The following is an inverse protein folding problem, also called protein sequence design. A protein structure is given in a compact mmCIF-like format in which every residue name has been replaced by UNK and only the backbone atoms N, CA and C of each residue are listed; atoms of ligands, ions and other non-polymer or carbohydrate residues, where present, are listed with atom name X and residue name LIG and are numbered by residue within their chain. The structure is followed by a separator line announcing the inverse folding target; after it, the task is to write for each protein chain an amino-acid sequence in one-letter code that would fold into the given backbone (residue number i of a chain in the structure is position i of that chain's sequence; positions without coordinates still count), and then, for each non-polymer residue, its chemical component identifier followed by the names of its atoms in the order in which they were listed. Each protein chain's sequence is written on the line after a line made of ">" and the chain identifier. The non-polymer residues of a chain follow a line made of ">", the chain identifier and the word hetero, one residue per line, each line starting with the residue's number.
data_IF_134055055879
#
_entry.id   IF_134055055879
#
_cell.length_a   1.000
_cell.length_b   1.000
_cell.length_c   1.000
_cell.angle_alpha   90.00
_cell.angle_beta   90.00
_cell.angle_gamma   90.00
#
_symmetry.space_group_name_H-M   'P 1'
#
loop_
_entity.id
_entity.type
_entity.pdbx_description
1 polymer ?
#
# COMPACT_ATOMS: atom_id res chain seq x y z
N UNK A 1 -71.11 1.88 36.79
CA UNK A 1 -71.50 0.56 35.93
C UNK A 1 -69.81 0.70 35.41
N UNK A 2 -69.11 -0.20 35.64
CA UNK A 2 -68.13 -1.43 34.70
C UNK A 2 -67.94 -0.33 33.37
N UNK A 3 -66.52 -0.81 33.46
CA UNK A 3 -65.57 -1.76 33.24
C UNK A 3 -64.61 -1.61 32.80
N UNK A 4 -63.55 -2.69 33.10
CA UNK A 4 -61.77 -2.50 33.22
C UNK A 4 -61.77 -2.84 31.55
N UNK A 5 -60.21 -1.52 31.58
CA UNK A 5 -59.69 -2.70 30.57
C UNK A 5 -58.19 -2.44 30.70
N UNK A 6 -57.03 -3.05 30.79
CA UNK A 6 -55.48 -3.08 31.18
C UNK A 6 -55.09 -2.76 29.90
N UNK A 7 -54.30 -1.64 30.37
CA UNK A 7 -53.03 -1.26 29.59
C UNK A 7 -51.84 -2.32 29.59
N UNK A 8 -51.09 -3.05 29.21
CA UNK A 8 -50.17 -3.63 28.96
C UNK A 8 -49.02 -2.88 28.67
N UNK A 9 -47.77 -3.13 29.84
CA UNK A 9 -46.59 -2.52 30.17
C UNK A 9 -45.96 -3.82 29.09
N UNK A 10 -45.47 -2.91 28.25
CA UNK A 10 -43.84 -3.62 27.37
C UNK A 10 -42.74 -3.29 28.22
N UNK A 11 -42.14 -4.23 28.54
CA UNK A 11 -40.91 -4.03 29.29
C UNK A 11 -40.16 -4.52 28.39
N UNK A 12 -38.76 -3.48 27.68
CA UNK A 12 -38.04 -4.01 27.24
C UNK A 12 -36.26 -4.62 28.05
N UNK A 13 -36.20 -6.14 27.68
CA UNK A 13 -35.01 -6.52 28.17
C UNK A 13 -33.57 -6.42 27.81
N UNK A 14 -33.32 -6.31 27.75
CA UNK A 14 -31.84 -6.17 27.45
C UNK A 14 -30.79 -6.60 27.94
N UNK A 15 -31.19 -7.92 26.66
CA UNK A 15 -30.02 -9.55 27.35
C UNK A 15 -28.83 -9.21 26.75
N UNK A 16 -27.87 -9.17 27.78
CA UNK A 16 -26.76 -8.72 28.03
C UNK A 16 -25.74 -10.51 27.78
N UNK A 17 -25.47 -10.32 26.30
CA UNK A 17 -24.56 -11.51 26.08
C UNK A 17 -23.09 -11.70 26.45
N UNK A 18 -22.81 -12.09 27.41
CA UNK A 18 -21.23 -12.04 27.63
C UNK A 18 -20.52 -13.26 26.81
N UNK A 19 -20.18 -13.14 25.76
CA UNK A 19 -19.40 -14.25 25.35
C UNK A 19 -17.97 -14.44 25.85
N UNK A 20 -17.87 -15.41 26.80
CA UNK A 20 -16.47 -15.87 27.24
C UNK A 20 -15.85 -16.23 26.19
N UNK A 21 -14.55 -15.89 26.00
CA UNK A 21 -13.54 -16.66 24.86
C UNK A 21 -12.70 -17.42 25.88
N UNK A 22 -12.92 -18.66 25.34
CA UNK A 22 -12.36 -19.60 26.11
C UNK A 22 -10.98 -19.65 25.82
N UNK A 23 -9.92 -19.25 26.50
CA UNK A 23 -8.15 -19.65 26.19
C UNK A 23 -8.31 -21.26 26.41
N UNK A 24 -7.61 -21.31 25.23
CA UNK A 24 -7.23 -22.97 24.72
C UNK A 24 -5.93 -22.61 25.05
N UNK A 25 -5.05 -23.01 26.57
CA UNK A 25 -3.98 -23.43 26.48
C UNK A 25 -3.63 -24.48 25.57
N UNK A 26 -2.51 -24.31 25.11
CA UNK A 26 -1.59 -25.33 24.30
C UNK A 26 -0.03 -25.60 25.46
N UNK A 27 0.40 -26.67 26.26
CA UNK A 27 1.02 -26.66 26.67
C UNK A 27 2.21 -26.98 25.80
N UNK A 28 3.36 -26.04 25.62
CA UNK A 28 4.78 -26.27 25.21
C UNK A 28 5.63 -27.21 25.51
N UNK A 29 6.01 -28.36 25.59
CA UNK A 29 7.04 -28.96 26.30
C UNK A 29 8.35 -28.37 25.66
N UNK A 30 8.96 -27.56 26.67
CA UNK A 30 10.47 -27.60 26.98
C UNK A 30 11.77 -28.32 26.98
N UNK A 31 11.99 -28.69 25.91
CA UNK A 31 13.39 -29.97 26.60
C UNK A 31 14.28 -28.79 26.52
N UNK A 32 15.03 -28.92 27.80
CA UNK A 32 16.36 -28.41 28.13
C UNK A 32 17.07 -29.17 27.47
N UNK A 33 18.21 -28.31 26.24
CA UNK A 33 19.12 -29.28 25.88
C UNK A 33 20.79 -28.39 25.86
N UNK A 34 21.37 -28.81 26.69
CA UNK A 34 22.74 -27.96 27.61
C UNK A 34 23.91 -27.79 26.77
N UNK A 35 24.44 -26.50 26.95
CA UNK A 35 25.47 -25.91 26.08
C UNK A 35 26.59 -27.39 26.12
N UNK A 36 26.59 -26.57 24.60
CA UNK A 36 28.37 -27.08 23.88
C UNK A 36 28.74 -25.64 23.03
N UNK A 37 29.72 -24.70 23.73
CA UNK A 37 30.59 -23.81 23.11
C UNK A 37 31.69 -24.24 22.30
N UNK A 38 31.29 -23.75 20.72
CA UNK A 38 32.26 -24.31 19.70
C UNK A 38 32.64 -22.83 19.17
N UNK A 39 34.14 -22.58 19.33
CA UNK A 39 34.56 -21.34 18.95
C UNK A 39 34.38 -20.96 17.14
N UNK A 40 34.29 -20.04 16.90
CA UNK A 40 33.59 -19.10 15.88
C UNK A 40 35.34 -19.04 15.19
N UNK A 41 34.98 -20.01 13.74
CA UNK A 41 35.80 -19.54 13.07
C UNK A 41 35.85 -18.54 11.94
N UNK A 42 36.61 -17.42 11.91
CA UNK A 42 36.45 -16.25 10.94
C UNK A 42 36.65 -16.66 9.51
N UNK A 43 35.56 -16.64 8.40
CA UNK A 43 36.07 -16.62 7.36
C UNK A 43 35.76 -15.65 6.77
N UNK A 44 37.08 -14.61 6.52
CA UNK A 44 37.19 -13.84 5.25
C UNK A 44 36.70 -14.03 4.27
N UNK A 45 35.14 -13.62 3.23
CA UNK A 45 35.01 -13.04 2.71
C UNK A 45 33.87 -12.34 2.46
N UNK A 46 34.20 -11.15 2.03
CA UNK A 46 33.33 -10.13 1.91
C UNK A 46 32.17 -10.29 0.69
N UNK A 47 31.24 -10.71 1.36
CA UNK A 47 29.53 -10.40 0.83
C UNK A 47 28.85 -9.44 1.47
N UNK A 48 28.62 -8.32 0.79
CA UNK A 48 27.65 -7.39 1.72
C UNK A 48 26.44 -7.94 2.83
N UNK A 49 26.26 -7.75 3.38
CA UNK A 49 24.92 -8.34 4.59
C UNK A 49 23.68 -7.69 3.55
N UNK A 50 22.73 -9.16 3.23
CA UNK A 50 21.64 -9.10 2.70
C UNK A 50 20.48 -7.94 3.98
N UNK A 51 20.29 -7.05 3.48
CA UNK A 51 19.46 -6.33 4.20
C UNK A 51 18.12 -6.48 3.75
N UNK A 52 17.74 -7.36 3.77
CA UNK A 52 16.73 -8.45 3.93
C UNK A 52 15.88 -8.44 5.04
N UNK A 53 15.61 -7.35 5.48
CA UNK A 53 14.81 -7.42 7.07
C UNK A 53 13.18 -8.15 6.60
N UNK A 54 13.84 -9.40 7.23
CA UNK A 54 12.46 -10.48 7.33
C UNK A 54 11.31 -9.69 7.75
N UNK A 55 10.52 -9.54 6.95
CA UNK A 55 8.44 -9.23 7.71
C UNK A 55 8.20 -10.00 8.33
N UNK A 56 9.00 -11.32 9.57
CA UNK A 56 8.44 -12.35 10.19
C UNK A 56 8.71 -11.78 11.21
N UNK A 57 7.68 -10.86 12.31
CA UNK A 57 7.54 -11.23 13.52
C UNK A 57 9.10 -10.79 13.95
N UNK A 58 8.69 -9.25 14.16
CA UNK A 58 9.86 -8.92 15.68
C UNK A 58 9.24 -9.37 16.50
N UNK A 59 9.70 -9.00 17.73
CA UNK A 59 8.98 -9.18 19.36
C UNK A 59 7.63 -8.36 19.11
N UNK A 60 6.78 -8.72 20.29
CA UNK A 60 5.65 -7.94 20.16
C UNK A 60 5.89 -6.40 20.48
N UNK A 61 5.69 -4.87 19.26
CA UNK A 61 6.59 -3.79 19.13
C UNK A 61 6.19 -2.85 20.81
N UNK A 62 6.97 -2.58 21.43
CA UNK A 62 6.77 -1.72 22.51
C UNK A 62 5.12 -1.57 22.69
N UNK A 63 4.77 -1.31 23.85
CA UNK A 63 3.43 -0.02 24.04
C UNK A 63 3.88 1.51 23.46
N UNK A 64 2.95 1.80 23.09
CA UNK A 64 2.90 2.87 22.73
C UNK A 64 3.37 3.81 24.09
N UNK A 65 3.10 3.34 24.56
CA UNK A 65 3.00 4.02 26.13
C UNK A 65 4.03 4.17 26.76
N UNK A 66 5.34 3.06 26.25
CA UNK A 66 6.75 3.01 26.77
C UNK A 66 7.74 4.44 25.69
N UNK A 67 7.29 4.67 24.91
CA UNK A 67 7.99 5.13 23.79
C UNK A 67 7.96 6.80 24.45
N UNK A 68 9.29 7.16 24.39
CA UNK A 68 9.67 8.65 25.00
C UNK A 68 10.24 9.59 23.83
N UNK A 69 9.34 10.48 23.50
CA UNK A 69 9.37 11.36 22.20
C UNK A 69 10.58 12.70 22.82
N UNK A 70 11.89 13.08 21.93
CA UNK A 70 12.19 13.99 22.44
C UNK A 70 12.34 15.04 20.77
N UNK A 71 12.45 16.26 21.33
CA UNK A 71 12.54 17.25 20.01
C UNK A 71 13.50 18.11 20.26
N UNK A 72 14.82 18.41 19.08
CA UNK A 72 15.33 19.69 19.14
C UNK A 72 14.30 21.05 19.90
N UNK A 73 13.33 21.11 19.01
CA UNK A 73 12.31 21.83 19.24
C UNK A 73 10.97 21.34 19.83
N UNK A 74 10.58 21.34 20.80
CA UNK A 74 8.65 21.36 21.45
C UNK A 74 8.40 22.31 21.05
N UNK A 75 6.95 22.16 20.84
CA UNK A 75 5.86 22.58 20.39
C UNK A 75 4.87 22.42 20.87
N UNK A 76 4.41 22.60 22.47
CA UNK A 76 3.15 22.18 23.39
C UNK A 76 2.20 23.00 23.09
N UNK A 77 1.84 24.03 22.94
CA UNK A 77 0.46 24.79 22.95
C UNK A 77 0.43 25.59 21.79
N UNK A 78 -0.98 25.97 21.63
CA UNK A 78 -0.94 26.64 20.10
C UNK A 78 0.01 28.21 19.65
N UNK A 79 0.42 27.99 18.35
CA UNK A 79 1.57 29.01 18.23
C UNK A 79 1.60 29.27 16.96
N UNK A 80 2.24 30.35 16.24
CA UNK A 80 2.63 29.77 14.70
C UNK A 80 3.90 30.56 15.04
N UNK A 81 4.42 29.89 13.93
CA UNK A 81 6.49 30.09 14.09
C UNK A 81 6.50 30.22 11.86
N UNK A 82 7.23 31.35 11.96
CA UNK A 82 7.20 31.57 10.81
C UNK A 82 8.67 32.07 10.10
N UNK A 83 9.12 31.78 9.42
CA UNK A 83 10.43 31.76 8.56
C UNK A 83 11.67 31.17 9.98
N UNK A 84 11.46 30.19 10.72
CA UNK A 84 12.25 29.43 11.13
C UNK A 84 13.10 28.34 11.26
N UNK A 85 14.14 28.24 11.79
CA UNK A 85 15.11 26.65 10.95
C UNK A 85 15.24 26.12 12.46
N UNK A 86 14.73 24.50 12.02
CA UNK A 86 15.03 23.45 13.05
C UNK A 86 15.62 22.26 12.68
N UNK A 87 16.50 22.35 13.42
CA UNK A 87 17.51 21.32 13.32
C UNK A 87 17.65 20.17 14.37
N UNK A 88 18.30 18.96 14.06
CA UNK A 88 18.75 17.78 15.20
C UNK A 88 19.99 17.17 14.06
N UNK A 89 20.98 16.61 15.34
CA UNK A 89 21.87 15.57 14.84
C UNK A 89 21.93 15.26 16.12
N UNK A 90 20.93 14.69 16.75
CA UNK A 90 20.62 13.48 17.56
C UNK A 90 19.99 12.29 17.12
N UNK A 91 20.30 11.26 17.71
CA UNK A 91 19.54 9.78 17.43
C UNK A 91 18.27 9.66 17.64
N UNK A 92 16.90 9.60 17.19
CA UNK A 92 15.72 9.68 18.14
C UNK A 92 15.15 9.93 18.26
N UNK A 93 15.44 11.69 17.83
CA UNK A 93 15.26 13.21 18.11
C UNK A 93 15.00 13.65 16.88
N UNK A 94 13.37 14.03 16.99
CA UNK A 94 12.64 14.84 16.05
C UNK A 94 13.18 16.40 15.66
N UNK A 95 13.87 17.10 14.38
CA UNK A 95 14.04 18.36 14.32
C UNK A 95 13.18 19.55 15.12
N UNK A 96 11.84 18.97 14.86
CA UNK A 96 10.52 19.68 15.33
C UNK A 96 9.24 18.72 15.78
N UNK A 97 9.10 18.57 17.29
CA UNK A 97 8.00 17.55 17.75
C UNK A 97 7.09 18.53 18.07
N UNK A 98 6.05 18.53 17.24
CA UNK A 98 4.61 19.36 18.03
C UNK A 98 3.92 17.83 18.72
N UNK A 99 3.78 18.51 19.63
CA UNK A 99 2.90 17.35 20.64
C UNK A 99 1.63 18.53 21.70
N UNK A 100 0.77 18.71 21.17
CA UNK A 100 -0.43 19.72 21.81
C UNK A 100 -1.95 19.21 21.02
N UNK A 101 -2.73 19.58 21.70
CA UNK A 101 -4.18 19.24 20.94
C UNK A 101 -4.49 20.11 20.56
N UNK A 102 -3.80 21.51 20.32
CA UNK A 102 -3.87 22.93 19.51
C UNK A 102 -3.47 22.80 18.37
N UNK A 103 -4.00 24.30 17.87
CA UNK A 103 -4.32 24.38 16.46
C UNK A 103 -2.45 24.98 16.39
N UNK A 104 -1.64 24.70 15.99
CA UNK A 104 -0.28 24.97 15.39
C UNK A 104 -0.40 25.23 13.89
N UNK A 105 0.51 26.46 13.40
CA UNK A 105 1.21 26.88 12.65
C UNK A 105 2.56 27.26 11.98
N UNK A 106 3.07 26.47 10.87
CA UNK A 106 4.31 26.90 10.37
C UNK A 106 4.43 27.05 8.84
N UNK A 107 5.25 28.61 9.04
CA UNK A 107 5.13 29.32 7.45
C UNK A 107 6.85 29.19 7.49
N UNK A 108 6.86 28.86 6.32
CA UNK A 108 8.36 28.96 5.87
C UNK A 108 9.42 28.02 6.60
N UNK A 109 9.41 26.76 6.94
CA UNK A 109 10.31 26.78 7.88
C UNK A 109 11.59 25.97 7.06
N UNK A 110 12.76 25.98 7.54
CA UNK A 110 14.19 25.37 7.01
C UNK A 110 13.88 24.03 7.89
N UNK A 111 13.95 22.99 7.70
CA UNK A 111 13.99 21.74 8.72
C UNK A 111 15.12 20.79 8.29
N UNK A 112 16.03 20.13 9.43
CA UNK A 112 17.18 19.15 8.49
C UNK A 112 17.42 18.74 9.67
N UNK A 113 17.28 17.09 9.56
CA UNK A 113 17.63 16.08 10.60
C UNK A 113 19.07 15.15 9.58
N UNK A 114 20.28 15.01 10.49
CA UNK A 114 21.37 14.45 9.79
C UNK A 114 21.83 13.04 10.86
N UNK A 115 21.04 12.53 11.82
CA UNK A 115 21.49 11.38 12.68
C UNK A 115 20.79 10.19 12.49
N UNK A 116 21.25 8.95 12.09
CA UNK A 116 20.33 7.63 12.11
C UNK A 116 19.51 7.34 13.68
N UNK A 117 18.20 6.84 13.26
CA UNK A 117 17.60 5.95 14.34
C UNK A 117 18.33 4.55 15.18
N UNK A 118 18.39 4.74 16.15
CA UNK A 118 18.14 3.47 16.76
C UNK A 118 17.17 2.86 17.13
N UNK A 119 16.17 3.56 16.91
CA UNK A 119 14.87 2.92 17.20
C UNK A 119 14.46 1.49 16.15
N UNK A 120 14.90 1.44 14.99
CA UNK A 120 14.52 0.89 14.39
C UNK A 120 13.30 0.82 14.15
N UNK A 121 11.98 -0.13 14.02
CA UNK A 121 10.82 -0.07 13.34
C UNK A 121 10.18 1.27 13.67
N UNK A 122 10.75 1.68 15.08
CA UNK A 122 9.77 2.54 15.94
C UNK A 122 9.75 3.94 15.43
N UNK A 123 10.67 4.33 14.41
CA UNK A 123 10.76 5.02 13.93
C UNK A 123 9.84 5.28 12.67
N UNK A 124 9.49 4.35 12.09
CA UNK A 124 8.39 4.40 10.96
C UNK A 124 7.13 3.69 11.55
N UNK A 125 7.10 3.46 12.66
CA UNK A 125 5.44 2.83 13.35
C UNK A 125 5.00 4.70 14.27
N UNK A 126 6.00 5.01 14.76
CA UNK A 126 5.63 6.44 15.95
C UNK A 126 6.37 7.58 15.79
N UNK A 127 7.43 7.54 14.77
CA UNK A 127 7.97 8.91 14.09
C UNK A 127 8.79 9.12 15.28
N UNK A 128 9.84 8.45 15.75
CA UNK A 128 10.78 8.78 16.79
C UNK A 128 12.13 9.63 15.93
N UNK A 129 12.37 9.71 14.60
CA UNK A 129 13.54 10.31 14.49
C UNK A 129 12.92 11.46 12.85
N UNK A 130 11.80 11.88 13.10
CA UNK A 130 11.26 12.86 11.94
C UNK A 130 11.81 14.14 11.87
N UNK A 131 11.73 15.11 10.67
CA UNK A 131 12.05 16.13 10.34
C UNK A 131 10.91 16.97 11.12
N UNK A 132 9.87 16.71 10.93
CA UNK A 132 8.70 16.88 11.85
C UNK A 132 7.75 15.87 12.03
N UNK A 133 7.35 15.80 13.31
CA UNK A 133 6.55 14.85 14.60
C UNK A 133 5.55 15.83 14.62
N UNK A 134 4.34 14.92 14.41
CA UNK A 134 2.97 15.98 14.96
C UNK A 134 1.78 14.75 15.68
N UNK A 135 1.60 15.29 16.95
CA UNK A 135 0.99 13.81 17.65
C UNK A 135 -0.08 14.70 18.46
N UNK A 136 -0.94 14.00 19.42
CA UNK A 136 -1.64 14.15 20.58
C UNK A 136 -2.88 15.27 20.47
N UNK A 137 -3.15 14.90 19.41
CA UNK A 137 -4.69 15.45 18.87
C UNK A 137 -4.06 16.82 17.61
N UNK A 138 -3.03 16.99 18.01
CA UNK A 138 -2.56 18.26 17.31
C UNK A 138 -3.33 18.45 15.22
N UNK A 139 -3.32 19.88 15.42
CA UNK A 139 -4.29 20.55 13.79
C UNK A 139 -2.83 21.57 13.68
N UNK A 140 -2.27 20.60 12.77
CA UNK A 140 -0.61 21.14 12.41
C UNK A 140 -1.45 21.77 10.61
N UNK A 141 -1.02 23.05 10.45
CA UNK A 141 -0.54 23.71 9.27
C UNK A 141 0.69 24.08 8.75
N UNK A 142 1.03 23.81 7.64
CA UNK A 142 2.53 23.68 7.18
C UNK A 142 2.73 24.33 5.95
N UNK A 143 2.97 25.74 5.62
CA UNK A 143 3.33 25.72 4.11
C UNK A 143 4.20 26.54 4.11
N UNK A 144 4.83 26.48 2.99
CA UNK A 144 5.94 26.56 2.42
C UNK A 144 7.41 25.92 2.99
N UNK A 145 8.31 26.33 2.46
CA UNK A 145 10.04 25.81 3.23
C UNK A 145 10.46 24.51 2.84
N UNK A 146 11.24 24.26 3.07
CA UNK A 146 11.73 23.40 3.06
C UNK A 146 12.46 21.76 4.26
N UNK A 147 12.35 21.19 3.51
CA UNK A 147 12.09 20.02 5.36
C UNK A 147 13.22 18.76 4.13
N UNK A 148 14.75 18.67 4.69
CA UNK A 148 15.42 18.05 4.24
C UNK A 148 15.91 16.35 5.56
N UNK A 149 15.92 15.23 5.00
CA UNK A 149 16.60 14.43 6.00
C UNK A 149 17.51 13.42 5.52
N UNK A 150 18.55 13.45 5.95
CA UNK A 150 19.34 12.42 5.41
C UNK A 150 19.78 11.44 5.87
N UNK A 151 19.19 10.90 7.28
CA UNK A 151 19.64 9.90 8.34
C UNK A 151 18.47 8.74 8.09
N UNK A 152 18.18 7.77 8.40
CA UNK A 152 18.41 6.72 8.09
C UNK A 152 17.20 6.56 9.70
N UNK A 153 15.72 6.36 9.28
CA UNK A 153 14.31 6.12 9.77
C UNK A 153 13.91 7.79 10.58
N UNK A 154 14.39 8.63 9.17
CA UNK A 154 13.88 10.13 9.41
C UNK A 154 13.17 11.09 8.38
N UNK A 155 11.69 10.08 8.36
CA UNK A 155 10.85 10.51 7.83
C UNK A 155 10.88 11.92 7.96
N UNK A 156 10.31 12.73 6.49
CA UNK A 156 10.06 14.10 6.37
C UNK A 156 9.15 14.77 7.28
N UNK A 157 8.24 14.73 7.03
CA UNK A 157 6.65 15.04 8.51
C UNK A 157 5.75 13.75 8.59
N UNK A 158 5.77 13.48 9.55
CA UNK A 158 4.95 12.23 10.34
C UNK A 158 3.91 12.79 11.13
N UNK A 159 2.46 12.37 10.79
CA UNK A 159 1.16 12.86 11.83
C UNK A 159 0.75 11.38 12.06
N UNK A 160 1.42 11.06 13.59
CA UNK A 160 0.81 10.06 14.19
C UNK A 160 -0.36 10.51 15.32
N UNK A 161 -1.15 9.44 14.65
CA UNK A 161 -2.94 9.51 15.56
C UNK A 161 -3.02 8.45 16.47
N UNK A 162 -1.73 8.75 17.54
CA UNK A 162 -1.99 7.88 19.04
C UNK A 162 -2.14 6.23 18.73
N UNK A 163 -2.40 5.89 18.01
CA UNK A 163 -2.98 4.42 17.36
C UNK A 163 -2.45 3.84 16.97
N UNK A 164 -1.68 2.48 17.59
CA UNK A 164 -0.65 1.79 16.76
C UNK A 164 -1.12 0.05 16.96
N UNK A 165 -2.29 0.23 17.20
CA UNK A 165 -2.59 -1.52 17.73
C UNK A 165 -3.34 -2.06 16.38
N UNK A 166 -4.21 -1.33 15.52
CA UNK A 166 -5.19 -2.34 14.25
C UNK A 166 -5.52 -0.75 13.28
N UNK A 167 -5.63 -1.41 12.05
CA UNK A 167 -5.54 -0.78 10.82
C UNK A 167 -7.29 -0.56 11.27
N UNK A 168 -7.92 0.69 10.73
CA UNK A 168 -9.06 1.35 11.07
C UNK A 168 -9.43 1.88 12.48
N UNK A 169 -8.71 1.85 13.48
CA UNK A 169 -8.72 2.10 14.56
C UNK A 169 -8.90 3.93 14.40
N UNK A 170 -9.79 4.35 15.41
CA UNK A 170 -9.52 5.80 15.40
C UNK A 170 -8.27 6.30 16.03
N UNK A 171 -7.88 7.45 15.18
CA UNK A 171 -6.88 8.07 15.81
C UNK A 171 -7.48 9.09 17.23
N UNK A 172 -6.18 9.97 17.33
CA UNK A 172 -6.65 11.04 18.63
C UNK A 172 -7.33 12.28 18.16
N UNK A 173 -7.42 12.33 16.61
CA UNK A 173 -7.66 13.47 15.93
C UNK A 173 -6.72 14.38 15.24
N UNK A 174 -5.21 13.95 15.39
CA UNK A 174 -3.96 14.29 14.92
C UNK A 174 -4.09 14.62 13.40
N UNK A 175 -3.74 15.76 13.02
CA UNK A 175 -3.95 16.45 11.50
C UNK A 175 -3.22 17.08 11.13
N UNK A 176 -2.11 16.63 9.94
CA UNK A 176 -1.14 17.65 8.99
C UNK A 176 -1.74 18.34 7.87
N UNK A 177 -1.87 19.19 7.59
CA UNK A 177 -2.42 20.12 6.13
C UNK A 177 -1.00 20.60 5.96
N UNK A 178 -0.47 20.24 5.02
CA UNK A 178 1.02 20.92 4.46
C UNK A 178 0.80 21.28 3.27
N UNK A 179 1.31 22.46 2.64
CA UNK A 179 1.01 22.80 1.34
C UNK A 179 2.29 23.42 0.83
N UNK A 180 2.76 23.70 -0.51
CA UNK A 180 3.91 24.46 -1.15
C UNK A 180 4.93 23.97 -0.54
N UNK A 181 4.92 22.94 -0.41
CA UNK A 181 6.14 22.54 0.66
C UNK A 181 7.61 21.49 -0.27
N UNK A 182 8.73 22.24 0.44
CA UNK A 182 9.60 21.00 -0.98
C UNK A 182 9.99 19.92 0.39
N UNK A 183 10.41 18.55 0.27
CA UNK A 183 10.83 17.49 1.06
C UNK A 183 11.89 16.49 0.08
N UNK A 184 12.99 16.65 1.14
CA UNK A 184 13.58 15.72 0.43
C UNK A 184 14.13 14.79 1.56
N UNK A 185 14.62 13.51 1.33
CA UNK A 185 14.85 12.48 2.46
C UNK A 185 15.67 11.50 1.48
N UNK A 186 16.83 11.20 2.18
CA UNK A 186 17.99 10.09 1.69
C UNK A 186 18.25 9.33 2.28
N UNK A 187 17.91 8.90 3.72
CA UNK A 187 18.02 7.63 4.31
C UNK A 187 17.44 6.80 4.24
N UNK A 188 17.36 5.39 4.81
CA UNK A 188 16.72 4.19 4.66
C UNK A 188 15.65 4.23 5.46
N UNK A 189 14.13 3.95 4.85
CA UNK A 189 13.30 3.95 5.90
C UNK A 189 12.69 5.28 6.27
N UNK A 190 13.31 6.64 5.34
CA UNK A 190 12.80 7.91 5.49
C UNK A 190 11.87 8.33 4.14
N UNK A 191 10.39 8.08 4.50
CA UNK A 191 10.04 8.69 3.66
C UNK A 191 9.27 9.73 3.36
N UNK A 192 8.69 10.69 2.63
CA UNK A 192 8.24 11.91 2.59
C UNK A 192 7.36 12.64 3.49
N UNK A 193 6.30 12.02 3.33
CA UNK A 193 4.81 12.56 4.14
C UNK A 193 4.64 10.93 5.03
N UNK A 194 4.37 11.04 5.87
CA UNK A 194 4.11 9.66 7.07
C UNK A 194 3.02 9.88 7.77
N UNK A 195 2.35 8.84 7.53
CA UNK A 195 0.82 8.95 8.32
C UNK A 195 0.74 7.17 9.34
N UNK A 196 0.38 7.52 10.69
CA UNK A 196 0.15 6.58 11.45
C UNK A 196 -0.72 6.42 12.20
N UNK A 197 -0.84 5.32 12.87
CA UNK A 197 -2.02 5.30 14.16
C UNK A 197 -3.01 6.05 14.32
N UNK A 198 -3.41 5.63 12.95
CA UNK A 198 -5.01 6.58 12.51
C UNK A 198 -4.75 8.22 13.03
N UNK A 199 -3.47 8.71 11.88
CA UNK A 199 -3.65 9.96 12.21
C UNK A 199 -3.94 10.67 10.38
N UNK A 200 -4.14 11.77 10.27
CA UNK A 200 -4.71 12.30 8.99
C UNK A 200 -3.56 13.75 8.24
N UNK A 201 -3.44 13.13 7.09
CA UNK A 201 -2.44 14.20 6.34
C UNK A 201 -3.61 14.62 5.28
N UNK A 202 -3.73 15.93 5.34
CA UNK A 202 -4.06 16.78 3.78
C UNK A 202 -3.01 17.19 3.26
N UNK A 203 -2.26 17.11 2.01
CA UNK A 203 -1.53 17.42 1.27
C UNK A 203 -1.41 18.29 -0.18
N UNK A 204 -0.82 19.73 -0.49
CA UNK A 204 -1.12 20.18 -1.48
C UNK A 204 0.01 20.53 -1.63
N UNK A 205 -0.12 20.14 -3.50
CA UNK A 205 1.38 21.09 -4.25
C UNK A 205 2.49 20.45 -3.72
N UNK A 206 2.91 19.63 -3.09
CA UNK A 206 4.30 19.24 -2.42
C UNK A 206 5.18 18.76 -3.96
N UNK A 207 6.91 19.32 -3.61
CA UNK A 207 7.58 18.43 -4.51
C UNK A 207 8.51 17.59 -3.31
N UNK A 208 7.97 16.20 -3.26
CA UNK A 208 8.72 15.30 -2.73
C UNK A 208 10.01 14.58 -3.52
N UNK A 209 10.80 14.52 -2.60
CA UNK A 209 11.79 13.30 -3.47
C UNK A 209 12.38 12.85 -2.25
N UNK A 210 12.46 10.83 -1.91
CA UNK A 210 13.33 10.65 -1.73
C UNK A 210 13.86 9.56 -2.24
N UNK A 211 15.03 8.98 -1.79
CA UNK A 211 16.37 8.35 -2.08
C UNK A 211 16.83 7.25 -1.72
N UNK A 212 16.09 6.68 0.00
CA UNK A 212 16.78 5.49 0.57
C UNK A 212 16.10 5.00 0.12
N UNK A 213 16.31 3.19 0.68
CA UNK A 213 16.08 2.35 0.49
C UNK A 213 14.29 2.02 1.53
N UNK A 214 13.13 1.50 1.18
CA UNK A 214 12.08 1.50 1.93
C UNK A 214 11.02 2.67 2.15
N UNK A 215 11.98 3.72 1.66
CA UNK A 215 11.46 5.24 1.34
C UNK A 215 10.73 6.18 0.34
N UNK A 216 8.89 5.28 0.75
CA UNK A 216 8.07 5.70 -0.08
C UNK A 216 7.74 7.11 -0.38
N UNK A 217 7.55 8.32 -0.88
CA UNK A 217 7.38 9.88 -1.15
C UNK A 217 6.34 10.09 0.17
N UNK A 218 5.01 8.93 -0.59
CA UNK A 218 3.88 9.19 0.12
C UNK A 218 3.18 7.72 0.87
N UNK A 219 3.15 7.71 2.31
CA UNK A 219 3.38 6.35 3.34
C UNK A 219 2.77 6.53 4.36
N UNK A 220 2.07 5.34 4.68
CA UNK A 220 1.49 4.43 5.60
C UNK A 220 2.52 3.72 6.44
N UNK A 221 1.73 3.64 7.43
CA UNK A 221 2.04 2.10 8.12
C UNK A 221 1.37 1.53 9.38
N UNK A 222 1.65 0.74 10.57
CA UNK A 222 0.34 0.64 11.32
C UNK A 222 -0.09 1.50 11.84
N UNK A 223 -1.15 0.64 12.27
CA UNK A 223 -2.69 2.06 12.64
C UNK A 223 -3.14 2.54 11.28
N UNK A 224 -2.79 2.40 10.42
CA UNK A 224 -3.10 3.03 8.99
C UNK A 224 -3.64 4.76 9.46
N UNK A 225 -4.64 5.09 8.77
CA UNK A 225 -5.33 6.72 8.63
C UNK A 225 -5.55 7.22 7.47
N UNK A 226 -5.48 8.33 7.27
CA UNK A 226 -6.21 8.80 6.22
C UNK A 226 -5.13 9.99 5.65
N UNK A 227 -4.80 9.48 4.02
CA UNK A 227 -4.12 10.91 3.47
C UNK A 227 -4.90 11.11 1.90
N UNK A 228 -4.88 12.81 1.72
CA UNK A 228 -5.84 13.14 0.88
C UNK A 228 -4.44 13.83 0.22
N UNK A 229 -3.96 13.67 -0.83
CA UNK A 229 -2.79 14.65 -2.15
C UNK A 229 -3.80 14.91 -2.86
N UNK A 230 -3.61 16.68 -2.80
CA UNK A 230 -4.01 17.01 -4.61
C UNK A 230 -2.85 18.39 -5.26
N UNK A 231 -2.39 17.66 -6.30
CA UNK A 231 -1.41 18.41 -6.69
C UNK A 231 -0.02 18.07 -6.47
N UNK A 232 0.84 18.69 -6.77
CA UNK A 232 2.69 18.58 -6.68
C UNK A 232 3.10 17.03 -7.60
N UNK A 233 4.12 16.89 -6.98
CA UNK A 233 5.09 15.80 -7.46
C UNK A 233 6.00 15.06 -6.55
N UNK A 234 5.94 13.81 -6.31
CA UNK A 234 6.05 12.87 -5.63
C UNK A 234 7.19 11.96 -6.33
N UNK A 235 8.39 11.65 -6.11
CA UNK A 235 9.54 10.91 -6.77
C UNK A 235 9.58 10.01 -5.80
N UNK A 236 10.17 8.37 -6.20
CA UNK A 236 10.94 7.90 -5.13
C UNK A 236 12.00 7.31 -6.05
N UNK A 237 13.05 7.31 -5.19
CA UNK A 237 14.42 6.88 -5.99
C UNK A 237 15.01 5.51 -5.79
N UNK A 238 14.76 4.93 -4.59
CA UNK A 238 15.30 4.15 -3.76
C UNK A 238 14.53 2.36 -4.07
N UNK A 239 15.54 1.51 -3.37
CA UNK A 239 14.97 -0.10 -3.72
C UNK A 239 13.62 -0.03 -3.02
N UNK A 240 12.55 -0.84 -2.84
CA UNK A 240 11.16 -1.04 -2.07
C UNK A 240 10.89 -0.22 -1.76
N UNK A 241 10.98 1.18 -2.68
CA UNK A 241 10.31 2.66 -2.25
C UNK A 241 9.92 3.04 -3.32
N UNK A 242 8.20 2.56 -3.05
CA UNK A 242 7.12 2.62 -4.36
C UNK A 242 6.65 4.35 -4.53
N UNK A 243 6.36 5.13 -5.19
CA UNK A 243 6.02 6.12 -4.70
C UNK A 243 4.88 6.79 -3.67
N UNK A 244 3.99 5.43 -3.55
CA UNK A 244 2.99 5.38 -2.67
C UNK A 244 2.84 4.17 -1.67
N UNK A 245 3.06 4.02 -0.57
CA UNK A 245 2.75 2.46 0.48
C UNK A 245 1.71 2.69 1.00
N UNK A 246 0.71 1.96 0.82
CA UNK A 246 -0.44 2.32 1.86
C UNK A 246 -0.75 0.87 2.60
N UNK A 247 -1.20 1.08 4.12
CA UNK A 247 -1.47 0.32 5.28
C UNK A 247 -2.73 1.46 5.83
N UNK A 248 -3.40 1.96 4.86
CA UNK A 248 -4.76 3.22 5.12
C UNK A 248 -5.57 3.59 3.99
N UNK A 249 -6.17 4.08 4.15
CA UNK A 249 -7.07 4.77 3.06
C UNK A 249 -6.23 6.36 2.44
N UNK A 250 -5.94 6.11 0.94
CA UNK A 250 -4.93 6.77 0.20
C UNK A 250 -5.90 7.42 -0.98
N UNK A 251 -5.95 8.92 -1.18
CA UNK A 251 -6.53 9.66 -2.39
C UNK A 251 -5.44 10.41 -2.28
N UNK A 252 -4.81 10.67 -4.41
CA UNK A 252 -4.14 11.10 -5.18
C UNK A 252 -4.86 11.84 -5.89
N UNK A 253 -4.92 13.45 -6.48
CA UNK A 253 -5.17 13.94 -7.36
C UNK A 253 -4.30 14.61 -8.21
N UNK A 254 -4.79 15.25 -9.38
CA UNK A 254 -3.91 16.21 -9.96
C UNK A 254 -2.21 16.02 -9.67
N UNK A 255 -1.85 14.54 -9.69
CA UNK A 255 -0.67 14.91 -9.01
C UNK A 255 0.27 13.92 -9.89
N UNK A 256 1.83 13.89 -9.85
CA UNK A 256 2.38 13.54 -10.89
C UNK A 256 3.49 12.93 -9.78
N UNK A 257 3.66 11.07 -10.05
CA UNK A 257 4.11 10.50 -9.18
C UNK A 257 4.88 9.47 -9.76
N UNK A 258 6.54 9.52 -9.09
CA UNK A 258 7.23 8.60 -10.03
C UNK A 258 8.28 7.68 -9.18
N UNK A 259 8.21 6.06 -9.61
CA UNK A 259 8.90 5.32 -8.92
C UNK A 259 10.14 4.79 -9.92
N UNK A 260 11.21 5.31 -9.20
CA UNK A 260 12.64 4.97 -10.10
C UNK A 260 13.51 3.78 -10.28
N UNK A 261 13.13 2.94 -9.27
CA UNK A 261 13.31 1.48 -8.14
C UNK A 261 12.41 0.85 -7.92
N UNK A 262 11.53 0.58 -8.07
CA UNK A 262 10.43 0.26 -7.01
C UNK A 262 9.18 0.22 -8.13
N UNK A 263 8.16 -0.37 -7.43
CA UNK A 263 6.07 -0.32 -7.83
C UNK A 263 6.22 0.94 -7.58
N UNK A 264 5.31 1.49 -8.42
CA UNK A 264 4.88 2.35 -8.50
C UNK A 264 3.45 3.07 -7.14
N UNK A 265 3.29 1.48 -7.03
CA UNK A 265 1.83 1.77 -5.65
C UNK A 265 2.42 0.31 -5.46
N UNK A 266 2.28 0.20 -4.12
CA UNK A 266 1.88 -1.14 -2.76
C UNK A 266 0.93 -0.94 -1.93
N UNK A 267 -0.10 -1.79 -1.88
CA UNK A 267 -1.29 -1.83 -1.48
C UNK A 267 -1.09 -3.31 -0.47
N UNK A 268 -1.39 -3.34 0.90
CA UNK A 268 -1.24 -4.18 1.66
C UNK A 268 -2.48 -4.34 2.91
N UNK A 269 -3.18 -5.82 2.37
CA UNK A 269 -4.40 -6.02 3.38
C UNK A 269 -5.76 -5.45 3.48
N UNK A 270 -6.56 -4.72 4.15
CA UNK A 270 -7.80 -3.90 3.98
C UNK A 270 -7.61 -2.37 4.00
N UNK A 271 -7.26 -1.85 2.84
CA UNK A 271 -6.85 -0.92 2.86
C UNK A 271 -7.39 -0.17 1.34
N UNK A 272 -7.11 0.95 1.09
CA UNK A 272 -7.37 1.71 -0.64
C UNK A 272 -6.64 2.57 -1.05
N UNK A 273 -6.00 2.71 -2.29
CA UNK A 273 -5.73 3.53 -3.39
C UNK A 273 -6.50 4.08 -4.29
N UNK A 274 -7.35 5.61 -3.97
CA UNK A 274 -7.69 6.57 -5.22
C UNK A 274 -6.45 7.08 -6.09
N UNK A 275 -6.37 6.91 -7.35
CA UNK A 275 -5.77 7.86 -8.13
C UNK A 275 -7.06 8.55 -8.97
N UNK A 276 -6.76 9.55 -9.12
CA UNK A 276 -7.78 11.03 -10.01
C UNK A 276 -6.96 11.87 -10.71
N UNK A 277 -7.30 11.98 -11.72
CA UNK A 277 -6.74 12.59 -12.99
C UNK A 277 -5.16 12.47 -12.67
N UNK A 278 -4.51 11.43 -12.18
CA UNK A 278 -2.68 11.68 -11.88
C UNK A 278 -2.17 10.80 -12.72
N UNK A 279 -0.96 11.62 -12.99
CA UNK A 279 0.14 10.25 -13.70
C UNK A 279 1.10 9.68 -12.77
N UNK A 280 1.15 8.37 -12.82
CA UNK A 280 1.82 7.28 -12.21
C UNK A 280 3.08 6.48 -13.60
N UNK A 281 4.48 6.45 -12.91
CA UNK A 281 5.48 6.28 -13.67
C UNK A 281 6.09 5.08 -12.91
N UNK A 282 6.19 4.04 -13.29
CA UNK A 282 6.83 3.04 -11.87
C UNK A 282 7.95 2.52 -13.03
N UNK A 283 9.09 1.66 -12.41
CA UNK A 283 10.86 1.52 -13.16
C UNK A 283 11.07 0.24 -11.94
N UNK A 284 10.00 -0.87 -12.03
CA UNK A 284 10.41 -1.93 -10.83
C UNK A 284 11.69 -2.58 -11.73
N UNK A 285 12.84 -2.43 -11.73
CA UNK A 285 13.57 -3.15 -12.64
C UNK A 285 14.13 -4.10 -11.36
N UNK A 286 14.28 -4.31 -10.00
CA UNK A 286 14.97 -4.82 -8.95
C UNK A 286 14.15 -5.58 -7.51
N UNK A 287 13.89 -6.85 -7.71
CA UNK A 287 13.33 -7.61 -6.19
C UNK A 287 13.34 -6.75 -5.16
N UNK A 288 12.49 -6.90 -4.30
CA UNK A 288 12.43 -6.05 -2.57
C UNK A 288 12.13 -7.39 -1.77
N UNK A 289 12.85 -7.64 -0.60
CA UNK A 289 12.20 -8.56 0.28
C UNK A 289 11.50 -9.95 -0.15
N UNK A 290 10.33 -10.24 -0.11
CA UNK A 290 9.62 -11.81 -0.38
C UNK A 290 9.72 -11.57 -2.13
N UNK A 291 8.95 -10.66 -2.62
CA UNK A 291 8.69 -10.79 -4.08
C UNK A 291 9.50 -11.10 -4.82
N UNK A 292 8.69 -11.95 -5.81
CA UNK A 292 9.42 -12.76 -7.18
C UNK A 292 8.87 -12.67 -8.20
N UNK A 293 7.97 -10.93 -8.23
CA UNK A 293 8.04 -10.54 -9.11
C UNK A 293 8.38 -8.74 -9.41
N UNK A 294 8.11 -9.07 -10.99
CA UNK A 294 8.48 -7.24 -11.08
C UNK A 294 6.97 -7.03 -11.44
N UNK A 295 6.71 -5.65 -10.77
CA UNK A 295 5.25 -5.25 -11.22
C UNK A 295 5.12 -3.47 -10.92
N UNK A 296 3.83 -3.02 -11.34
CA UNK A 296 4.34 -1.32 -11.21
C UNK A 296 3.19 -1.03 -9.85
N UNK A 297 1.72 -2.08 -9.78
CA UNK A 297 1.21 -1.78 -9.36
C UNK A 297 0.67 -3.40 -8.04
N UNK A 298 1.77 -3.37 -6.75
CA UNK A 298 1.36 -4.40 -5.82
C UNK A 298 0.27 -4.78 -5.14
N UNK A 299 -0.63 -5.15 -5.16
CA UNK A 299 -1.62 -5.73 -4.33
C UNK A 299 -1.30 -7.22 -3.91
N UNK A 300 -1.38 -6.73 -2.56
CA UNK A 300 -0.74 -8.60 -1.37
C UNK A 300 -1.27 -7.68 0.04
N UNK A 301 -0.63 -9.01 0.58
CA UNK A 301 -0.83 -9.13 1.81
C UNK A 301 0.37 -10.06 2.97
N UNK A 302 1.32 -9.55 3.02
CA UNK A 302 2.26 -9.06 3.77
C UNK A 302 2.49 -10.47 5.51
N UNK A 303 1.37 -10.88 5.99
CA UNK A 303 1.13 -11.42 7.32
C UNK A 303 2.13 -10.90 8.13
N UNK A 304 2.84 -9.49 8.01
CA UNK A 304 3.46 -8.86 8.76
C UNK A 304 2.50 -8.40 10.51
N UNK A 305 1.42 -8.29 10.41
CA UNK A 305 0.58 -7.70 11.41
C UNK A 305 1.00 -5.58 10.65
N UNK A 306 1.23 -5.37 9.88
CA UNK A 306 1.29 -4.24 9.66
C UNK A 306 -0.22 -3.48 9.06
N UNK A 307 -0.64 -4.86 8.38
CA UNK A 307 -2.68 -4.52 7.90
C UNK A 307 -3.16 -5.60 8.14
N UNK A 308 -4.05 -5.34 8.44
CA UNK A 308 -5.31 -6.24 8.89
C UNK A 308 -6.10 -6.95 7.71
N UNK A 309 -5.46 -8.17 7.32
CA UNK A 309 -6.42 -8.66 6.32
C UNK A 309 -7.81 -8.63 6.32
N UNK A 310 -8.20 -8.19 4.96
CA UNK A 310 -9.33 -8.05 3.71
C UNK A 310 -9.21 -7.73 2.35
N UNK A 311 -10.52 -7.00 1.94
CA UNK A 311 -10.52 -6.62 0.86
C UNK A 311 -9.43 -5.41 0.30
N UNK A 312 -8.50 -5.87 -0.59
CA UNK A 312 -7.65 -4.41 -1.03
C UNK A 312 -8.09 -3.98 -1.97
N UNK A 313 -8.09 -2.46 -2.33
CA UNK A 313 -8.65 -1.54 -3.63
C UNK A 313 -7.62 -0.68 -3.83
N UNK A 314 -7.69 -0.74 -5.39
CA UNK A 314 -7.02 0.03 -6.37
C UNK A 314 -7.80 0.87 -7.47
N UNK A 315 -8.22 1.82 -7.26
CA UNK A 315 -9.23 2.73 -7.80
C UNK A 315 -8.81 3.97 -9.15
N UNK A 316 -8.33 3.69 -10.22
CA UNK A 316 -8.07 5.35 -10.86
C UNK A 316 -8.57 5.25 -11.42
N UNK A 317 -9.16 6.99 -11.46
CA UNK A 317 -10.11 7.42 -13.01
C UNK A 317 -9.48 8.91 -13.52
N UNK A 318 -9.29 8.61 -14.69
CA UNK A 318 -8.37 9.52 -16.07
C UNK A 318 -6.64 9.39 -15.44
N UNK A 319 -5.99 10.05 -16.45
CA UNK A 319 -4.47 10.19 -16.11
C UNK A 319 -4.23 9.30 -16.59
N UNK A 320 -2.77 9.15 -16.54
CA UNK A 320 -1.95 7.83 -17.14
C UNK A 320 -1.21 7.10 -16.08
N UNK A 321 -0.81 5.66 -16.41
CA UNK A 321 -0.12 4.58 -15.76
C UNK A 321 0.95 4.27 -17.05
N UNK A 322 1.89 4.46 -16.39
CA UNK A 322 3.00 4.11 -17.34
C UNK A 322 3.96 2.51 -16.60
N UNK A 323 3.99 1.94 -16.98
CA UNK A 323 4.90 0.23 -16.10
C UNK A 323 5.81 0.52 -17.38
N UNK A 324 7.30 0.78 -16.98
CA UNK A 324 8.71 0.58 -17.97
C UNK A 324 9.18 -0.95 -18.01
N UNK A 325 8.41 -1.30 -16.78
CA UNK A 325 9.05 -2.85 -16.71
C UNK A 325 8.48 -3.70 -15.35
N UNK A 326 8.29 -5.16 -16.11
CA UNK A 326 7.21 -5.93 -15.45
C UNK A 326 5.75 -6.13 -14.98
N UNK A 327 5.22 -6.59 -14.62
CA UNK A 327 3.72 -6.44 -14.70
C UNK A 327 2.87 -4.96 -14.42
N UNK A 328 1.69 -4.57 -15.52
CA UNK A 328 1.47 -3.38 -14.59
C UNK A 328 0.78 -3.77 -13.32
N UNK A 329 -0.30 -5.04 -13.16
CA UNK A 329 -0.97 -5.21 -11.51
C UNK A 329 -0.06 -6.46 -11.54
N UNK A 330 0.02 -6.79 -10.17
CA UNK A 330 0.32 -7.81 -9.59
C UNK A 330 -0.82 -8.24 -8.17
N UNK A 331 -1.10 -9.40 -8.10
CA UNK A 331 -2.28 -9.54 -6.97
C UNK A 331 -1.64 -10.61 -6.25
N UNK A 332 -1.61 -10.57 -5.14
CA UNK A 332 -0.92 -11.88 -4.21
C UNK A 332 -1.39 -12.19 -3.27
N UNK A 333 -1.37 -13.30 -2.25
CA UNK A 333 -2.16 -13.50 -0.90
C UNK A 333 -3.15 -12.54 -0.33
N UNK A 334 -3.97 -11.95 -1.31
CA UNK A 334 -5.01 -10.93 -1.15
C UNK A 334 -6.16 -11.35 -1.65
N UNK A 335 -7.34 -10.84 -1.39
CA UNK A 335 -8.60 -10.51 -2.38
C UNK A 335 -8.41 -9.05 -2.67
N UNK A 336 -8.81 -8.66 -4.15
CA UNK A 336 -8.55 -7.29 -4.32
C UNK A 336 -10.23 -6.68 -5.34
N UNK A 337 -10.09 -5.88 -5.58
CA UNK A 337 -10.56 -4.86 -6.19
C UNK A 337 -9.91 -3.56 -7.48
N UNK A 338 -9.97 -3.91 -8.60
CA UNK A 338 -8.92 -3.01 -9.16
C UNK A 338 -10.40 -1.84 -10.31
N UNK A 339 -10.28 -1.24 -10.19
CA UNK A 339 -11.10 -0.17 -10.83
C UNK A 339 -10.57 0.57 -11.89
N UNK A 340 -11.08 0.80 -13.18
CA UNK A 340 -9.88 1.56 -14.35
C UNK A 340 -11.30 2.66 -14.71
N UNK A 341 -11.04 3.71 -15.10
CA UNK A 341 -12.10 4.51 -16.06
C UNK A 341 -11.58 5.41 -16.35
N UNK A 342 -11.30 5.29 -17.84
CA UNK A 342 -11.10 6.53 -18.32
C UNK A 342 -8.81 6.84 -18.24
N UNK A 343 -8.38 6.08 -17.66
CA UNK A 343 -6.75 5.87 -17.60
C UNK A 343 -5.95 5.26 -18.54
N UNK A 344 -5.06 6.08 -19.54
CA UNK A 344 -4.59 5.62 -20.79
C UNK A 344 -3.39 4.60 -19.72
N UNK A 345 -3.16 3.52 -20.02
CA UNK A 345 -1.96 2.37 -19.48
C UNK A 345 -0.89 2.85 -20.82
N UNK A 346 0.33 2.72 -20.32
CA UNK A 346 1.47 2.89 -21.12
C UNK A 346 1.86 1.44 -20.66
N UNK A 347 2.19 0.22 -21.19
CA UNK A 347 3.17 -1.08 -20.73
C UNK A 347 4.19 -1.13 -21.71
N UNK A 348 5.64 -0.78 -21.34
CA UNK A 348 6.68 -0.92 -21.69
C UNK A 348 7.57 -1.82 -21.81
N UNK A 349 6.97 -2.98 -20.88
CA UNK A 349 7.21 -3.96 -20.73
C UNK A 349 7.25 -4.83 -21.93
N UNK A 350 8.65 -5.75 -21.95
CA UNK A 350 8.24 -6.30 -23.01
C UNK A 350 7.71 -7.83 -23.32
N UNK A 351 6.98 -8.18 -21.83
CA UNK A 351 5.99 -9.34 -21.98
C UNK A 351 4.62 -8.85 -21.87
N UNK A 352 4.27 -8.16 -22.21
CA UNK A 352 2.83 -7.23 -21.92
C UNK A 352 1.95 -7.49 -21.22
N UNK A 353 2.10 -8.04 -19.70
CA UNK A 353 1.63 -8.37 -19.19
C UNK A 353 0.79 -7.16 -18.17
N UNK A 354 -0.87 -6.81 -18.66
CA UNK A 354 -1.37 -6.27 -17.86
C UNK A 354 -1.78 -6.71 -16.20
N UNK A 355 -2.19 -8.16 -16.29
CA UNK A 355 -2.43 -8.22 -14.99
C UNK A 355 -2.23 -9.59 -14.47
N UNK A 356 -1.29 -9.59 -13.49
CA UNK A 356 -1.33 -11.27 -12.91
C UNK A 356 -1.59 -11.69 -11.78
N UNK A 357 -2.49 -12.50 -11.40
CA UNK A 357 -3.27 -13.25 -10.01
C UNK A 357 -2.61 -14.68 -9.70
N UNK A 358 -1.56 -14.38 -8.99
CA UNK A 358 -0.57 -15.94 -8.58
C UNK A 358 -0.17 -16.06 -7.18
N UNK A 359 0.08 -16.84 -7.06
CA UNK A 359 1.10 -17.09 -5.76
C UNK A 359 2.56 -16.55 -6.02
N UNK A 360 3.37 -15.61 -4.79
CA UNK A 360 4.42 -15.23 -4.40
C UNK A 360 4.88 -15.40 -3.46
N UNK A 361 6.00 -14.56 -2.82
CA UNK A 361 6.50 -14.52 -1.22
C UNK A 361 5.52 -14.41 -0.70
N UNK A 362 4.54 -14.97 -0.50
CA UNK A 362 3.46 -14.81 1.04
C UNK A 362 2.64 -16.01 0.76
N UNK A 363 2.09 -15.98 1.89
CA UNK A 363 1.22 -17.61 1.45
C UNK A 363 0.43 -16.97 3.27
N UNK A 364 -0.46 -17.88 2.88
CA UNK A 364 -1.72 -17.73 4.32
C UNK A 364 -3.28 -17.19 3.95
N UNK A 365 -2.75 -16.17 3.04
CA UNK A 365 -4.12 -15.76 2.03
C UNK A 365 -4.75 -16.72 0.54
N UNK A 366 -5.44 -15.53 0.31
CA UNK A 366 -6.02 -16.07 -1.36
C UNK A 366 -5.31 -15.32 -2.54
N UNK A 367 -6.14 -15.93 -3.68
CA UNK A 367 -5.08 -14.69 -4.99
C UNK A 367 -6.16 -14.67 -5.36
N UNK A 368 -6.93 -13.66 -5.00
CA UNK A 368 -8.24 -13.21 -5.69
C UNK A 368 -8.62 -12.01 -6.68
N UNK A 369 -9.14 -11.48 -7.43
CA UNK A 369 -8.95 -10.59 -7.86
C UNK A 369 -10.47 -10.01 -8.83
N UNK A 370 -10.80 -8.81 -8.48
CA UNK A 370 -12.18 -8.34 -9.42
C UNK A 370 -11.26 -7.41 -10.22
N UNK A 371 -11.47 -7.28 -11.43
CA UNK A 371 -11.02 -6.03 -12.80
C UNK A 371 -12.11 -5.65 -13.12
N UNK A 372 -12.34 -4.14 -12.72
CA UNK A 372 -13.49 -3.58 -13.41
C UNK A 372 -13.08 -2.29 -14.40
N UNK A 373 -13.64 -2.35 -15.42
CA UNK A 373 -13.00 -1.34 -16.67
C UNK A 373 -14.43 -0.88 -17.18
N UNK A 374 -14.45 0.31 -17.34
CA UNK A 374 -15.06 1.01 -17.47
C UNK A 374 -14.89 2.44 -18.38
N UNK A 375 -15.45 2.80 -19.65
CA UNK A 375 -14.49 3.74 -20.39
C UNK A 375 -13.02 3.73 -20.75
N UNK A 376 -12.65 1.92 -20.87
CA UNK A 376 -11.28 1.63 -20.78
C UNK A 376 -10.82 1.09 -21.94
N UNK A 377 -9.39 1.28 -22.32
CA UNK A 377 -8.94 0.55 -22.97
C UNK A 377 -7.66 -0.69 -22.50
N UNK A 378 -7.34 -1.81 -22.30
CA UNK A 378 -6.73 -2.72 -22.02
C UNK A 378 -6.38 -3.46 -23.12
N UNK A 379 -4.52 -3.47 -22.75
CA UNK A 379 -4.18 -3.86 -23.76
C UNK A 379 -2.77 -4.73 -23.21
N UNK A 380 -3.12 -6.11 -23.40
CA UNK A 380 -1.88 -7.32 -22.73
C UNK A 380 -2.33 -8.47 -22.49
N UNK A 381 -1.46 -9.41 -21.67
CA UNK A 381 -2.29 -10.44 -21.55
C UNK A 381 -2.55 -10.54 -19.68
N UNK A 382 -3.35 -11.36 -19.40
CA UNK A 382 -4.01 -11.17 -18.11
C UNK A 382 -3.58 -12.59 -17.85
N UNK A 383 -3.25 -13.24 -16.81
CA UNK A 383 -2.62 -13.97 -16.20
C UNK A 383 -3.04 -14.68 -14.64
N UNK A 384 -3.52 -16.23 -14.98
CA UNK A 384 -4.71 -16.26 -13.83
C UNK A 384 -3.64 -17.85 -13.39
N UNK A 385 -2.69 -17.94 -12.60
CA UNK A 385 -3.02 -19.08 -11.84
C UNK A 385 -4.03 -20.41 -11.52
N UNK A 386 -3.46 -21.57 -11.22
CA UNK A 386 -4.35 -22.48 -11.26
C UNK A 386 -4.87 -22.54 -9.87
N UNK A 387 -4.73 -21.90 -9.00
CA UNK A 387 -4.71 -21.86 -7.26
C UNK A 387 -5.48 -20.30 -6.89
N UNK A 388 -5.89 -19.42 -8.42
CA UNK A 388 -6.35 -17.98 -8.34
C UNK A 388 -7.59 -17.55 -8.91
N UNK A 389 -7.85 -16.66 -8.74
CA UNK A 389 -9.11 -16.97 -9.48
C UNK A 389 -9.27 -14.78 -9.63
N UNK A 390 -9.95 -14.68 -11.23
CA UNK A 390 -10.69 -13.29 -11.97
C UNK A 390 -11.59 -13.19 -11.59
N UNK A 391 -12.51 -12.21 -11.48
CA UNK A 391 -13.47 -11.44 -11.78
C UNK A 391 -13.50 -10.37 -13.14
N UNK A 392 -13.66 -10.12 -14.00
CA UNK A 392 -13.14 -9.55 -15.25
C UNK A 392 -14.68 -8.67 -15.76
N UNK A 393 -15.02 -7.66 -15.62
CA UNK A 393 -15.54 -6.96 -15.84
C UNK A 393 -15.53 -5.60 -16.65
N UNK A 394 -16.30 -5.55 -18.14
CA UNK A 394 -15.62 -4.83 -18.95
C UNK A 394 -16.88 -3.81 -19.70
N UNK A 395 -17.06 -3.07 -19.70
CA UNK A 395 -18.67 -1.91 -19.59
C UNK A 395 -18.05 -0.78 -20.14
N UNK A 396 -19.09 -0.09 -20.62
CA UNK A 396 -19.38 1.18 -20.96
C UNK A 396 -18.31 1.70 -22.34
N UNK A 397 -18.13 0.89 -23.39
CA UNK A 397 -17.51 1.47 -24.58
C UNK A 397 -16.12 0.69 -24.62
N UNK A 398 -15.81 0.36 -23.02
CA UNK A 398 -14.01 -0.15 -22.91
C UNK A 398 -13.84 -1.50 -24.14
N UNK A 399 -12.21 -1.41 -24.19
CA UNK A 399 -11.98 -2.52 -25.33
C UNK A 399 -10.72 -3.47 -24.49
N UNK A 400 -10.49 -4.84 -24.54
CA UNK A 400 -9.78 -5.40 -24.27
C UNK A 400 -8.62 -5.49 -25.43
N UNK A 401 -7.49 -5.28 -25.51
CA UNK A 401 -6.98 -6.40 -26.99
C UNK A 401 -5.99 -7.37 -25.82
N UNK A 402 -5.96 -8.33 -25.93
CA UNK A 402 -5.30 -9.42 -24.94
C UNK A 402 -5.87 -10.75 -25.35
N UNK A 403 -5.09 -11.26 -24.28
CA UNK A 403 -5.19 -12.99 -23.95
C UNK A 403 -5.60 -13.38 -22.56
N UNK A 404 -5.82 -14.28 -22.20
CA UNK A 404 -6.23 -14.70 -20.54
C UNK A 404 -5.68 -16.73 -20.63
N UNK A 405 -4.43 -16.57 -19.96
CA UNK A 405 -4.13 -18.02 -19.85
C UNK A 405 -3.55 -18.13 -18.30
N UNK A 406 -3.10 -19.44 -18.00
CA UNK A 406 -2.45 -19.56 -16.45
C UNK A 406 -0.97 -19.84 -16.55
N UNK A 407 -0.32 -19.47 -17.62
CA UNK A 407 1.07 -20.21 -18.06
C UNK A 407 2.00 -18.63 -17.19
N UNK A 408 2.35 -18.81 -16.25
CA UNK A 408 3.04 -17.87 -14.96
C UNK A 408 4.30 -18.26 -14.86
N UNK A 409 5.65 -17.07 -15.45
CA UNK A 409 6.79 -17.68 -14.23
C UNK A 409 6.80 -16.28 -13.77
N UNK A 410 8.22 -16.53 -12.74
CA UNK A 410 8.77 -15.15 -11.70
C UNK A 410 9.76 -14.75 -12.63
N UNK A 411 10.05 -13.52 -12.14
CA UNK A 411 11.31 -13.03 -12.65
C UNK A 411 12.82 -13.27 -12.99
N UNK A 412 12.87 -14.54 -12.00
CA UNK A 412 13.69 -15.53 -12.52
C UNK A 412 13.77 -16.39 -13.30
N UNK A 413 12.61 -16.18 -13.96
CA UNK A 413 12.35 -16.99 -15.15
C UNK A 413 11.20 -18.95 -15.01
N UNK A 414 11.74 -18.93 -13.47
CA UNK A 414 11.09 -20.36 -12.44
C UNK A 414 8.88 -20.71 -13.24
N UNK A 415 8.71 -21.52 -13.71
CA UNK A 415 7.15 -21.19 -13.18
C UNK A 415 6.67 -21.32 -12.40
N UNK A 416 5.58 -20.90 -11.96
CA UNK A 416 4.76 -20.61 -10.76
C UNK A 416 3.52 -21.21 -11.13
N UNK A 417 3.10 -21.42 -12.73
CA UNK A 417 1.57 -21.80 -12.90
C UNK A 417 1.93 -22.21 -14.04
N UNK A 418 1.07 -23.25 -14.89
CA UNK A 418 0.84 -23.70 -16.09
C UNK A 418 -0.26 -23.89 -16.99
N UNK A 419 -1.42 -23.89 -15.68
CA UNK A 419 -3.26 -24.19 -15.65
C UNK A 419 -3.55 -22.90 -15.43
N UNK A 420 -4.91 -22.62 -16.10
CA UNK A 420 -5.55 -21.31 -16.07
C UNK A 420 -6.30 -21.67 -14.67
N UNK A 421 -6.46 -20.43 -13.46
CA UNK A 421 -7.22 -20.91 -12.78
C UNK A 421 -9.04 -20.41 -12.86
N UNK A 422 -9.82 -20.08 -11.93
CA UNK A 422 -10.83 -19.86 -12.10
C UNK A 422 -10.97 -18.31 -12.69
N UNK A 423 -11.87 -18.35 -13.98
CA UNK A 423 -11.64 -16.67 -14.74
C UNK A 423 -13.49 -16.87 -15.26
N UNK A 424 -13.87 -15.60 -14.48
CA UNK A 424 -15.29 -15.23 -15.50
C UNK A 424 -15.22 -13.59 -15.89
N UNK A 425 -15.76 -13.75 -17.00
CA UNK A 425 -15.87 -12.43 -17.67
C UNK A 425 -17.22 -11.97 -17.86
N UNK A 426 -17.47 -10.68 -18.02
CA UNK A 426 -18.63 -10.15 -18.08
C UNK A 426 -18.28 -9.16 -19.31
N UNK A 427 -18.85 -8.97 -20.24
CA UNK A 427 -18.48 -8.06 -21.87
C UNK A 427 -20.06 -7.70 -21.95
N UNK A 428 -20.15 -6.54 -21.77
CA UNK A 428 -21.41 -5.74 -22.17
C UNK A 428 -21.69 -5.57 -23.65
N UNK A 429 -22.87 -4.95 -24.23
CA UNK A 429 -23.48 -4.90 -25.31
C UNK A 429 -22.59 -3.89 -25.80
N UNK A 430 -21.58 -2.65 -25.17
CA UNK A 430 -21.32 -2.30 -25.99
C UNK A 430 -19.45 -2.02 -25.94
N UNK A 431 -19.14 -2.95 -25.09
CA UNK A 431 -17.82 -3.49 -25.26
C UNK A 431 -17.17 -4.38 -26.05
N UNK A 432 -16.06 -4.70 -26.59
CA UNK A 432 -15.28 -5.50 -27.43
C UNK A 432 -14.00 -6.36 -26.45
N UNK A 433 -13.86 -7.36 -27.18
CA UNK A 433 -12.62 -8.64 -26.64
C UNK A 433 -12.30 -8.74 -27.77
N UNK A 434 -10.97 -7.98 -28.58
CA UNK A 434 -10.30 -8.62 -29.46
C UNK A 434 -8.94 -9.35 -29.35
N UNK A 435 -9.11 -11.15 -29.74
CA UNK A 435 -7.45 -11.92 -28.93
C UNK A 435 -6.63 -12.08 -29.38
N UNK A 436 -5.75 -11.93 -29.10
CA UNK A 436 -4.26 -11.60 -29.30
C UNK A 436 -3.48 -12.94 -28.83
N UNK A 437 -4.35 -14.09 -28.45
CA UNK A 437 -3.56 -15.55 -27.92
C UNK A 437 -5.43 -15.66 -27.55
N UNK A 438 -4.42 -17.75 -28.13
CA UNK A 438 -5.80 -18.50 -27.28
C UNK A 438 -6.08 -18.35 -25.64
N UNK A 439 -7.12 -17.77 -25.53
CA UNK A 439 -7.50 -17.87 -24.29
C UNK A 439 -8.70 -18.91 -23.51
N UNK A 440 -8.51 -18.56 -22.18
CA UNK A 440 -9.51 -19.79 -21.61
C UNK A 440 -9.81 -19.34 -19.71
N UNK A 441 -11.10 -19.38 -20.19
CA UNK A 441 -12.14 -18.89 -19.39
C UNK A 441 -12.81 -20.13 -18.40
N UNK A 442 -13.59 -19.81 -17.35
CA UNK A 442 -14.26 -20.81 -16.95
C UNK A 442 -15.81 -20.42 -16.71
N UNK A 443 -16.13 -19.14 -17.39
CA UNK A 443 -17.32 -18.31 -17.27
C UNK A 443 -17.31 -17.14 -18.38
N UNK A 444 -18.02 -17.02 -19.36
CA UNK A 444 -18.20 -16.11 -19.99
C UNK A 444 -19.91 -15.63 -20.29
N UNK A 445 -20.02 -14.38 -19.82
CA UNK A 445 -20.68 -13.36 -19.26
C UNK A 445 -21.07 -11.98 -21.09
N UNK A 446 -21.49 -12.54 -22.01
CA UNK A 446 -21.78 -11.36 -23.07
C UNK A 446 -22.23 -12.29 -24.83
N UNK A 447 -22.42 -11.04 -25.88
CA UNK A 447 -22.74 -11.73 -26.76
C UNK A 447 -21.32 -12.05 -27.66
N UNK A 448 -20.89 -13.54 -27.84
CA UNK A 448 -20.31 -13.70 -28.62
C UNK A 448 -19.86 -12.96 -29.55
N UNK A 449 -20.65 -11.97 -30.37
CA UNK A 449 -20.52 -11.15 -31.78
C UNK A 449 -19.17 -9.93 -31.00
N UNK A 450 -19.62 -10.45 -29.80
CA UNK A 450 -18.31 -8.82 -29.20
C UNK A 450 -16.75 -9.53 -28.71
N UNK A 451 -17.06 -10.66 -29.65
CA UNK A 451 -15.34 -11.28 -29.09
C UNK A 451 -14.78 -11.65 -30.44
N UNK A 452 -13.70 -10.75 -30.56
CA UNK A 452 -13.05 -10.73 -32.46
C UNK A 452 -11.69 -12.17 -31.99
N UNK A 453 -12.17 -13.20 -32.85
CA UNK A 453 -10.95 -13.98 -33.07
C UNK A 453 -9.87 -13.48 -33.27
N UNK A 454 -9.88 -12.61 -34.16
CA UNK A 454 -8.29 -12.20 -34.88
C UNK A 454 -7.30 -13.85 -34.80
N UNK A 455 -8.03 -14.47 -35.38
CA UNK A 455 -7.28 -15.97 -35.89
C UNK A 455 -6.84 -17.01 -34.72
N UNK A 456 -7.62 -16.38 -33.14
CA UNK A 456 -7.41 -17.03 -31.87
C UNK A 456 -8.71 -17.44 -31.45
N UNK A 457 -9.01 -18.91 -30.41
CA UNK A 457 -9.51 -19.39 -30.14
C UNK A 457 -10.06 -18.78 -28.51
N UNK A 458 -11.37 -18.27 -28.30
CA UNK A 458 -11.74 -18.33 -26.62
C UNK A 458 -12.66 -20.02 -26.22
N UNK A 459 -11.63 -20.75 -25.85
CA UNK A 459 -12.51 -21.41 -24.16
C UNK A 459 -12.86 -21.08 -23.21
N UNK A 460 -14.82 -21.62 -23.40
CA UNK A 460 -15.43 -21.32 -22.17
C UNK A 460 -15.25 -22.72 -21.64
N UNK A 461 -14.95 -22.72 -20.24
CA UNK A 461 -14.81 -24.09 -19.50
C UNK A 461 -14.47 -25.51 -20.51
N UNK A 462 -13.16 -25.02 -21.57
CA UNK A 462 -12.50 -26.45 -22.18
C UNK A 462 -13.00 -26.13 -23.50
N UNK A 463 -14.36 -25.78 -23.33
CA UNK A 463 -14.99 -25.81 -25.20
C UNK A 463 -14.75 -24.22 -25.97
N UNK A 464 -14.24 -24.41 -27.33
CA UNK A 464 -14.60 -23.36 -27.84
C UNK A 464 -15.65 -22.49 -27.90
N UNK A 465 -15.62 -21.10 -28.03
CA UNK A 465 -16.77 -20.19 -27.92
C UNK A 465 -17.26 -20.23 -29.47
N UNK A 466 -18.65 -20.34 -29.40
CA UNK A 466 -19.03 -20.28 -31.29
C UNK A 466 -19.90 -18.60 -31.30
N UNK A 467 -19.87 -18.50 -32.57
CA UNK A 467 -20.74 -16.99 -32.75
C UNK A 467 -18.83 -16.23 -32.35
N UNK A 468 -18.44 -16.03 -32.31
CA UNK A 468 -17.30 -14.80 -32.49
C UNK A 468 -16.79 -14.36 -33.98
N UNK A 469 -16.69 -13.24 -33.89
CA UNK A 469 -15.93 -12.44 -34.98
C UNK A 469 -14.89 -12.76 -35.50
#
# INVERSE_FOLDING_TARGET
>A
MKKFRNKKLISFLAILLATACGFGLYAYNIKTSTNNTKEAVKNENGTPPDGGGDPGGGPPGQSSSDITYTGAVEISSSETQTDKTYSSTSSDENALLIKTSEEVTINNPTVTKSEDSNGGDNSNFYGLNAGILVKDGSKTSITGGTINTSANGANGVFSYGGNCGNNGAQGDGTTVTIRDTKIVTTGGGSGGIMTTGGGTTYAYDLDITTSGQSSAAIRTDRGGGTVVVDGGTYTSNGLGSPAIYSTADITVSNSTLTSNLSEGVCIEGLNSITLNNSNLTANNTKRNGNAKFLDSIMIYQSMSGDAVSGTSQFTMNGGSLTSKSGHVFHVTNTNSIITLKDVRIDNQDSENILLSVCADGWSGGSNIATLKASSQTLTGAIKVGSDSSLTLEISDNSTFDGYIDGKIKNAEGSSVSTDVGKVSVTLDSSSTWTLTGDSYVTEFNGNPENVISNGYTLYVNGVALTGVK
#
